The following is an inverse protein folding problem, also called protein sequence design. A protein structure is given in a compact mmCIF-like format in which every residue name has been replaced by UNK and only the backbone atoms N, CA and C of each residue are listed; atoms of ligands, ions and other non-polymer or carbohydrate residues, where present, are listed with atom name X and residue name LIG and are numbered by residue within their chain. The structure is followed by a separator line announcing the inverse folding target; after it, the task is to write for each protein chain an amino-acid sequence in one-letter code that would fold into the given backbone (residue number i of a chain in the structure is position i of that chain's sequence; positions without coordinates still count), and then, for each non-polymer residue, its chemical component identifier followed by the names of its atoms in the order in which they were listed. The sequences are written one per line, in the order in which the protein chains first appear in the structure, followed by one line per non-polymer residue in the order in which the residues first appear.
data_IF_106158316720
#
_entry.id   IF_106158316720
#
_cell.length_a   1.000
_cell.length_b   1.000
_cell.length_c   1.000
_cell.angle_alpha   90.00
_cell.angle_beta   90.00
_cell.angle_gamma   90.00
#
_symmetry.space_group_name_H-M   'P 1'
#
loop_
_entity.id
_entity.type
_entity.pdbx_description
1 polymer ?
#
# COMPACT_ATOMS: atom_id res chain seq x y z
N UNK A 1 15.64 -24.36 16.85
CA UNK A 1 15.56 -23.32 15.96
C UNK A 1 15.75 -24.04 15.01
N UNK A 2 14.66 -24.03 13.58
CA UNK A 2 14.52 -24.61 12.61
C UNK A 2 15.58 -24.60 11.63
N UNK A 3 15.56 -25.94 10.86
CA UNK A 3 17.34 -25.96 10.52
C UNK A 3 16.78 -25.70 8.94
N UNK A 4 16.11 -24.85 8.51
CA UNK A 4 16.10 -24.40 7.04
C UNK A 4 16.45 -23.23 7.76
N UNK A 5 15.78 -22.44 8.87
CA UNK A 5 15.85 -20.67 9.26
C UNK A 5 17.72 -20.77 9.64
N UNK A 6 18.12 -21.97 10.43
CA UNK A 6 19.67 -21.53 10.14
C UNK A 6 20.58 -21.37 9.32
N UNK A 7 20.07 -22.67 8.09
CA UNK A 7 20.96 -22.62 7.20
C UNK A 7 20.99 -20.84 6.29
N UNK A 8 19.37 -20.66 6.34
CA UNK A 8 19.32 -19.61 5.33
C UNK A 8 19.35 -18.16 5.50
N UNK A 9 19.73 -17.59 7.03
CA UNK A 9 18.75 -16.79 7.73
C UNK A 9 20.07 -15.42 7.50
N UNK A 10 21.62 -15.59 6.91
CA UNK A 10 22.71 -14.92 6.77
C UNK A 10 22.20 -14.59 5.12
N UNK A 11 21.10 -15.33 4.11
CA UNK A 11 20.51 -15.41 2.91
C UNK A 11 19.73 -13.82 2.79
N UNK A 12 19.15 -14.55 3.60
CA UNK A 12 17.95 -13.51 4.02
C UNK A 12 18.02 -12.29 4.66
N UNK A 13 18.73 -11.91 5.70
CA UNK A 13 19.51 -10.85 6.29
C UNK A 13 19.68 -10.29 5.38
N UNK A 14 20.69 -10.68 4.14
CA UNK A 14 21.03 -9.82 3.07
C UNK A 14 20.21 -9.02 2.27
N UNK A 15 19.05 -9.83 2.07
CA UNK A 15 18.20 -9.58 0.94
C UNK A 15 17.40 -8.45 1.42
N UNK A 16 17.34 -8.64 2.96
CA UNK A 16 16.18 -7.65 3.75
C UNK A 16 17.02 -6.93 3.81
N UNK A 17 18.33 -5.97 4.16
CA UNK A 17 19.42 -5.39 4.02
C UNK A 17 19.41 -4.53 3.07
N UNK A 18 19.69 -5.24 1.58
CA UNK A 18 19.43 -4.74 0.44
C UNK A 18 18.54 -3.84 -0.19
N UNK A 19 16.98 -4.74 0.53
CA UNK A 19 16.00 -3.96 0.48
C UNK A 19 15.73 -2.47 0.80
N UNK A 20 16.02 -2.62 2.26
CA UNK A 20 15.89 -1.19 3.38
C UNK A 20 16.85 -0.56 3.31
N UNK A 21 17.99 -0.64 2.78
CA UNK A 21 19.30 0.61 2.82
C UNK A 21 18.97 1.46 1.57
N UNK A 22 19.54 2.72 1.82
CA UNK A 22 19.79 3.71 0.81
C UNK A 22 20.89 3.36 0.05
N UNK A 23 21.11 3.69 -1.13
CA UNK A 23 22.14 3.66 -2.27
C UNK A 23 23.16 3.94 -1.22
N UNK A 24 23.49 5.26 -0.61
CA UNK A 24 25.02 5.58 0.22
C UNK A 24 25.28 4.93 1.23
N UNK A 25 24.21 3.66 1.39
CA UNK A 25 24.62 2.80 2.43
C UNK A 25 25.52 1.48 2.39
N UNK A 26 25.36 1.59 0.93
CA UNK A 26 25.70 0.06 0.34
C UNK A 26 27.16 -0.02 -0.25
N UNK A 27 27.79 -0.71 0.00
CA UNK A 27 29.26 -0.86 -0.28
C UNK A 27 29.00 -0.97 -2.22
N UNK A 28 30.16 -0.95 -2.58
CA UNK A 28 31.04 -0.54 -3.93
C UNK A 28 29.95 -2.23 -4.82
N UNK A 29 29.57 -2.29 -5.92
CA UNK A 29 29.21 -3.49 -6.02
C UNK A 29 29.80 -4.64 -6.14
N UNK A 30 31.43 -4.64 -6.65
CA UNK A 30 32.18 -5.23 -6.32
C UNK A 30 32.59 -6.26 -5.07
N UNK A 31 32.64 -4.90 -3.77
CA UNK A 31 32.77 -5.97 -2.21
C UNK A 31 31.39 -6.31 -1.94
N UNK A 32 30.23 -5.49 -2.47
CA UNK A 32 28.66 -6.26 -2.30
C UNK A 32 28.79 -7.74 -3.05
N UNK A 33 29.29 -7.78 -4.09
CA UNK A 33 29.92 -9.36 -4.35
C UNK A 33 30.05 -10.11 -3.80
N UNK A 34 31.42 -9.72 -3.51
CA UNK A 34 32.22 -10.62 -2.64
C UNK A 34 31.20 -10.79 -1.39
N UNK A 35 30.83 -9.78 -0.90
CA UNK A 35 30.11 -10.37 0.38
C UNK A 35 29.07 -11.78 0.10
N UNK A 36 27.89 -11.36 -0.89
CA UNK A 36 26.96 -11.87 -1.40
C UNK A 36 27.63 -13.07 -1.44
N UNK A 37 28.59 -13.63 -2.38
CA UNK A 37 29.35 -14.89 -2.26
C UNK A 37 29.37 -15.83 -1.27
N UNK A 38 29.97 -15.03 -0.41
CA UNK A 38 30.33 -15.15 1.44
C UNK A 38 29.06 -16.13 2.27
N UNK A 39 27.84 -15.36 1.23
CA UNK A 39 26.93 -15.44 2.32
C UNK A 39 26.40 -16.97 1.36
N UNK A 40 25.99 -17.09 0.55
CA UNK A 40 25.58 -17.74 -0.48
C UNK A 40 26.61 -19.60 -0.31
N UNK A 41 28.10 -19.66 0.30
CA UNK A 41 28.94 -20.28 0.29
C UNK A 41 29.04 -20.76 1.64
N UNK A 42 28.50 -19.64 2.42
CA UNK A 42 27.94 -20.37 4.33
C UNK A 42 26.96 -21.14 4.35
N UNK A 43 26.21 -20.47 3.12
CA UNK A 43 23.95 -21.46 3.29
C UNK A 43 25.04 -23.15 3.24
N UNK A 44 25.54 -22.88 1.99
CA UNK A 44 25.88 -24.36 1.27
C UNK A 44 26.68 -24.83 2.62
N UNK A 45 27.25 -24.94 2.96
CA UNK A 45 28.47 -25.32 4.17
C UNK A 45 27.27 -25.28 5.65
N UNK A 46 26.98 -24.63 5.92
CA UNK A 46 25.64 -24.49 7.15
C UNK A 46 24.88 -26.26 6.83
N UNK A 47 24.14 -25.80 5.41
CA UNK A 47 22.87 -27.06 4.92
C UNK A 47 23.84 -28.39 5.33
N UNK A 48 25.20 -28.84 4.26
CA UNK A 48 25.67 -30.18 4.96
C UNK A 48 25.75 -30.25 6.26
N UNK A 49 26.55 -29.23 7.10
CA UNK A 49 26.70 -29.70 8.82
C UNK A 49 25.29 -30.00 9.24
N UNK A 50 24.02 -29.42 8.82
CA UNK A 50 22.63 -29.50 9.13
C UNK A 50 21.95 -30.89 8.62
N UNK A 51 23.08 -31.41 7.87
CA UNK A 51 22.36 -32.70 7.32
C UNK A 51 21.61 -32.98 6.04
N UNK A 52 21.63 -31.62 5.34
CA UNK A 52 21.31 -31.77 4.16
C UNK A 52 21.70 -32.04 2.95
N UNK A 53 21.00 -32.96 1.95
CA UNK A 53 21.53 -33.64 0.81
C UNK A 53 22.59 -32.91 -0.23
N UNK A 54 23.53 -33.22 -0.92
CA UNK A 54 23.50 -31.82 -1.87
C UNK A 54 23.29 -31.49 -2.73
N UNK A 55 21.53 -32.17 -3.52
CA UNK A 55 20.95 -31.77 -4.26
C UNK A 55 19.83 -30.79 -3.58
N UNK A 56 19.37 -30.98 -2.32
CA UNK A 56 19.02 -29.74 -1.23
C UNK A 56 19.68 -28.46 -0.83
N UNK A 57 20.59 -28.91 -1.10
CA UNK A 57 21.34 -27.47 -0.54
C UNK A 57 21.26 -26.82 -1.62
N UNK A 58 21.99 -27.57 -2.46
CA UNK A 58 22.06 -26.30 -4.13
C UNK A 58 20.96 -26.17 -4.44
N UNK A 59 19.25 -26.88 -4.47
CA UNK A 59 17.92 -26.19 -4.60
C UNK A 59 17.35 -24.86 -3.59
N UNK A 60 18.08 -25.33 -2.30
CA UNK A 60 18.29 -24.13 -1.45
C UNK A 60 18.81 -22.96 -1.53
N UNK A 61 20.11 -22.90 -2.09
CA UNK A 61 21.32 -22.00 -2.47
C UNK A 61 20.51 -21.52 -3.98
N UNK A 62 19.70 -22.26 -5.14
CA UNK A 62 19.43 -21.66 -5.82
C UNK A 62 18.07 -20.80 -5.89
N UNK A 63 17.30 -21.02 -5.31
CA UNK A 63 16.51 -19.68 -4.52
C UNK A 63 16.83 -18.92 -4.39
N UNK A 64 17.59 -18.67 -3.22
CA UNK A 64 18.29 -17.71 -2.17
C UNK A 64 19.20 -16.77 -3.30
N UNK A 65 19.75 -17.39 -4.67
CA UNK A 65 20.96 -16.75 -5.70
C UNK A 65 19.85 -15.74 -6.33
N UNK A 66 18.53 -16.88 -6.78
CA UNK A 66 17.61 -16.13 -7.75
C UNK A 66 17.07 -14.86 -7.04
N UNK A 67 16.68 -14.83 -5.84
CA UNK A 67 15.87 -13.94 -5.09
C UNK A 67 17.31 -12.52 -4.71
N UNK A 68 18.58 -13.34 -4.34
CA UNK A 68 19.15 -12.26 -4.00
C UNK A 68 19.57 -11.07 -5.86
N UNK A 69 19.92 -12.30 -7.12
CA UNK A 69 20.27 -11.86 -8.05
C UNK A 69 18.62 -10.53 -8.50
N UNK A 70 17.65 -10.73 -8.27
CA UNK A 70 15.85 -9.99 -8.38
C UNK A 70 16.25 -9.02 -7.53
N UNK A 71 17.01 -8.54 -6.70
CA UNK A 71 17.06 -7.88 -5.75
C UNK A 71 17.86 -6.94 -5.88
N UNK A 72 18.97 -7.34 -6.47
CA UNK A 72 20.03 -6.15 -7.14
C UNK A 72 19.92 -5.61 -7.97
N UNK A 73 18.94 -6.45 -9.06
CA UNK A 73 18.65 -6.11 -10.38
C UNK A 73 17.44 -4.16 -10.05
N UNK A 74 16.79 -4.44 -8.86
CA UNK A 74 15.83 -3.38 -8.42
C UNK A 74 16.95 -2.32 -7.86
N UNK A 75 17.60 -2.20 -8.29
CA UNK A 75 18.93 -1.21 -7.25
C UNK A 75 18.98 -0.34 -8.66
N UNK A 76 19.78 1.15 -7.81
CA UNK A 76 20.44 2.08 -8.57
C UNK A 76 21.57 1.26 -9.66
N UNK A 77 21.61 2.17 -11.03
CA UNK A 77 22.21 1.47 -11.86
C UNK A 77 23.12 1.19 -11.78
N UNK A 78 24.32 1.76 -10.88
CA UNK A 78 25.72 1.23 -10.88
C UNK A 78 25.56 -0.59 -10.33
N UNK A 79 25.11 -1.03 -9.65
CA UNK A 79 24.92 -1.97 -9.37
C UNK A 79 24.22 -2.92 -10.41
N UNK A 80 22.95 -2.68 -11.25
CA UNK A 80 22.61 -3.18 -11.90
C UNK A 80 23.68 -3.83 -13.19
N UNK A 81 24.29 -2.60 -13.83
CA UNK A 81 25.25 -2.58 -15.10
C UNK A 81 26.10 -3.67 -14.42
N UNK A 82 26.84 -3.86 -13.34
CA UNK A 82 27.82 -4.50 -12.62
C UNK A 82 27.04 -6.03 -12.73
N UNK A 83 25.90 -6.44 -12.01
CA UNK A 83 25.13 -7.51 -12.29
C UNK A 83 24.39 -7.88 -13.60
N UNK A 84 24.30 -7.26 -14.72
CA UNK A 84 23.88 -7.79 -15.20
C UNK A 84 24.98 -8.55 -16.38
N UNK A 85 27.02 -8.76 -16.32
CA UNK A 85 27.83 -9.33 -16.32
C UNK A 85 28.00 -10.28 -15.47
N UNK A 86 27.71 -10.20 -14.26
CA UNK A 86 28.26 -11.25 -13.11
C UNK A 86 26.83 -11.58 -12.34
N UNK A 87 25.81 -11.68 -12.84
CA UNK A 87 25.12 -12.48 -11.63
C UNK A 87 25.33 -13.45 -10.80
N UNK A 88 24.99 -13.92 -9.75
CA UNK A 88 24.99 -14.71 -9.03
C UNK A 88 24.99 -16.05 -9.74
N UNK A 89 23.64 -16.43 -10.28
CA UNK A 89 23.07 -17.53 -11.16
C UNK A 89 23.96 -17.84 -12.14
N UNK A 90 24.41 -17.24 -12.55
CA UNK A 90 25.94 -17.73 -13.51
C UNK A 90 26.84 -17.88 -13.28
N UNK A 91 27.81 -17.74 -11.95
CA UNK A 91 28.63 -18.02 -10.98
C UNK A 91 28.42 -19.67 -10.78
N UNK A 92 27.08 -19.66 -9.92
CA UNK A 92 26.67 -20.95 -8.92
C UNK A 92 26.01 -21.80 -10.22
N UNK A 93 25.41 -21.82 -10.72
CA UNK A 93 24.60 -22.51 -11.64
C UNK A 93 24.96 -22.31 -13.22
N UNK A 94 25.79 -21.34 -13.92
CA UNK A 94 26.19 -21.12 -15.15
C UNK A 94 24.42 -20.91 -16.03
N UNK A 95 23.57 -20.31 -15.52
CA UNK A 95 22.51 -20.11 -16.34
C UNK A 95 22.36 -18.17 -16.14
N UNK A 96 21.67 -18.21 -16.76
CA UNK A 96 21.42 -16.17 -16.63
C UNK A 96 19.79 -16.42 -16.80
N UNK A 97 18.78 -17.34 -16.49
CA UNK A 97 17.42 -17.17 -16.27
C UNK A 97 16.47 -18.28 -15.46
N UNK A 98 17.01 -17.79 -14.19
CA UNK A 98 16.68 -18.46 -13.15
C UNK A 98 15.41 -17.72 -12.50
N UNK A 99 14.80 -16.62 -13.13
CA UNK A 99 13.59 -16.33 -13.39
C UNK A 99 12.65 -17.32 -13.75
N UNK A 100 12.77 -18.22 -14.60
CA UNK A 100 11.90 -19.18 -15.11
C UNK A 100 12.47 -20.25 -14.36
N UNK A 101 14.31 -21.03 -14.63
CA UNK A 101 14.45 -22.01 -13.64
C UNK A 101 13.90 -21.81 -12.48
N UNK A 102 13.69 -20.86 -11.48
CA UNK A 102 13.44 -21.37 -9.83
C UNK A 102 11.95 -21.80 -9.98
N UNK A 103 11.32 -21.33 -10.43
CA UNK A 103 9.59 -22.24 -10.78
C UNK A 103 9.70 -23.83 -11.40
N UNK A 104 10.68 -23.99 -12.27
CA UNK A 104 10.85 -25.46 -12.80
C UNK A 104 11.20 -26.12 -11.73
N UNK A 105 12.07 -25.74 -10.96
CA UNK A 105 12.73 -26.66 -9.76
C UNK A 105 11.73 -26.57 -8.83
N UNK A 106 11.37 -25.76 -8.87
CA UNK A 106 9.45 -25.54 -7.71
C UNK A 106 9.02 -27.05 -8.10
N UNK A 107 8.46 -26.55 -8.97
CA UNK A 107 7.65 -27.72 -9.53
C UNK A 107 8.16 -29.28 -9.23
N UNK A 108 9.51 -29.65 -9.28
CA UNK A 108 10.07 -30.76 -8.86
C UNK A 108 10.23 -31.08 -7.36
N UNK A 109 10.70 -29.73 -6.58
CA UNK A 109 10.64 -30.19 -5.05
C UNK A 109 8.87 -30.21 -4.69
N UNK A 110 7.93 -29.85 -5.13
CA UNK A 110 6.57 -30.37 -4.91
C UNK A 110 6.39 -31.21 -5.06
N UNK A 111 6.85 -32.31 -5.96
CA UNK A 111 6.40 -33.36 -6.24
C UNK A 111 7.01 -34.50 -5.08
N UNK A 112 7.67 -34.10 -4.26
CA UNK A 112 8.82 -34.97 -3.27
C UNK A 112 7.75 -34.23 -1.49
N UNK A 113 7.17 -34.76 -0.95
CA UNK A 113 6.80 -34.62 0.25
C UNK A 113 7.81 -34.37 1.61
N UNK A 114 9.10 -35.15 1.59
CA UNK A 114 10.18 -35.56 2.17
C UNK A 114 10.92 -34.44 1.75
N UNK A 115 10.94 -33.46 0.90
CA UNK A 115 11.59 -31.93 0.50
C UNK A 115 10.89 -31.24 1.35
N UNK A 116 9.98 -30.74 2.28
CA UNK A 116 9.41 -29.94 2.89
C UNK A 116 10.37 -28.76 2.96
N UNK A 117 11.43 -29.03 3.92
CA UNK A 117 11.96 -28.10 4.07
C UNK A 117 13.16 -27.09 2.74
N UNK A 118 12.89 -28.14 1.95
CA UNK A 118 13.69 -27.10 0.53
C UNK A 118 12.41 -26.39 0.11
N UNK A 119 10.69 -26.96 0.03
CA UNK A 119 9.61 -26.18 -0.36
C UNK A 119 9.48 -25.05 0.32
N UNK A 120 9.72 -25.28 1.38
CA UNK A 120 9.70 -23.78 2.92
C UNK A 120 10.57 -22.44 2.26
N UNK A 121 12.03 -23.03 1.93
CA UNK A 121 12.95 -21.93 0.87
C UNK A 121 12.38 -21.26 -0.26
N UNK A 122 11.85 -21.93 -1.02
CA UNK A 122 11.08 -21.42 -2.02
C UNK A 122 9.89 -20.53 -1.78
N UNK A 123 9.00 -21.09 -0.68
CA UNK A 123 8.22 -20.58 -0.29
C UNK A 123 8.40 -19.24 0.03
N UNK A 124 8.96 -19.27 1.41
CA UNK A 124 9.81 -17.91 1.82
C UNK A 124 10.33 -16.95 0.88
N UNK A 125 10.97 -17.54 -0.07
CA UNK A 125 11.53 -16.79 -1.31
C UNK A 125 10.07 -15.93 -2.18
N UNK A 126 9.42 -16.23 -2.37
CA UNK A 126 7.87 -15.83 -2.89
C UNK A 126 8.02 -14.71 -1.89
N UNK A 127 7.43 -15.23 -0.36
CA UNK A 127 6.62 -13.99 0.11
C UNK A 127 7.70 -12.93 0.81
N UNK A 128 8.98 -13.30 0.30
CA UNK A 128 10.09 -12.04 0.43
C UNK A 128 9.61 -11.13 -1.19
N UNK A 129 8.53 -11.51 -1.82
CA UNK A 129 8.94 -10.75 -2.85
C UNK A 129 9.55 -11.29 -4.16
N UNK A 130 10.35 -12.70 -4.16
CA UNK A 130 10.46 -12.54 -5.30
C UNK A 130 9.36 -12.88 -6.67
N UNK A 131 9.43 -12.40 -8.02
CA UNK A 131 8.36 -12.37 -8.63
C UNK A 131 9.03 -13.63 -9.97
N UNK A 132 10.47 -13.16 -10.20
CA UNK A 132 10.68 -14.02 -11.23
C UNK A 132 9.63 -13.79 -13.08
N UNK A 133 10.05 -15.23 -13.52
CA UNK A 133 8.71 -14.89 -14.57
C UNK A 133 7.28 -14.21 -14.32
N UNK A 134 6.81 -14.03 -13.36
CA UNK A 134 5.76 -13.67 -13.10
C UNK A 134 5.45 -12.24 -13.30
N UNK A 135 7.01 -11.60 -13.26
CA UNK A 135 7.26 -9.99 -13.33
C UNK A 135 6.49 -9.61 -14.42
N UNK A 136 7.43 -9.91 -15.63
CA UNK A 136 7.18 -9.54 -16.69
C UNK A 136 5.78 -9.92 -17.67
N UNK A 137 5.22 -11.03 -16.85
CA UNK A 137 3.93 -11.33 -17.72
C UNK A 137 2.21 -10.32 -16.91
N UNK A 138 2.80 -9.44 -15.92
CA UNK A 138 1.71 -9.23 -15.18
C UNK A 138 0.69 -10.65 -14.05
N UNK A 139 1.88 -11.28 -14.14
CA UNK A 139 0.85 -12.74 -13.59
C UNK A 139 1.20 -12.70 -12.10
N UNK A 140 0.59 -11.34 -11.48
CA UNK A 140 0.87 -11.12 -9.63
C UNK A 140 -0.21 -11.93 -9.06
N UNK A 141 -1.69 -11.43 -10.03
CA UNK A 141 -2.51 -12.95 -9.57
C UNK A 141 -2.12 -14.55 -9.30
N UNK A 142 -1.57 -14.81 -10.63
CA UNK A 142 -1.44 -15.99 -10.78
C UNK A 142 0.09 -16.49 -9.67
N UNK A 143 1.03 -15.60 -9.07
CA UNK A 143 2.19 -15.97 -8.63
C UNK A 143 1.03 -15.91 -6.35
N UNK A 144 0.10 -15.03 -6.69
CA UNK A 144 -0.43 -15.13 -5.44
C UNK A 144 -1.40 -16.57 -4.91
N UNK A 145 -1.55 -16.94 -6.54
CA UNK A 145 -2.58 -18.37 -6.15
C UNK A 145 -1.39 -19.54 -6.28
N UNK A 146 -0.37 -19.40 -6.65
CA UNK A 146 0.93 -20.30 -6.51
C UNK A 146 1.19 -20.33 -4.97
N UNK A 147 1.48 -19.12 -4.52
CA UNK A 147 2.07 -18.75 -3.07
C UNK A 147 1.12 -20.06 -2.21
N UNK A 148 0.07 -19.44 -2.18
CA UNK A 148 -1.64 -19.98 -1.61
C UNK A 148 -1.28 -21.63 -1.58
N UNK A 149 -1.03 -21.94 -3.01
CA UNK A 149 -1.29 -23.65 -3.25
C UNK A 149 -0.10 -24.06 -2.37
N UNK A 150 1.06 -23.27 -2.88
CA UNK A 150 2.30 -24.03 -2.03
C UNK A 150 2.02 -23.67 -0.43
N UNK A 151 1.97 -22.94 0.18
CA UNK A 151 1.64 -22.97 1.61
C UNK A 151 0.53 -24.26 1.55
N UNK A 152 -0.42 -24.55 1.38
CA UNK A 152 -1.70 -25.76 1.16
C UNK A 152 -0.64 -27.19 1.24
N UNK A 153 0.54 -26.87 0.38
CA UNK A 153 1.45 -28.14 0.25
C UNK A 153 2.31 -28.85 1.09
N UNK A 154 2.88 -27.48 1.97
CA UNK A 154 3.91 -27.28 3.07
C UNK A 154 2.68 -27.72 4.52
N UNK A 155 1.66 -27.02 4.22
CA UNK A 155 0.64 -27.48 5.69
C UNK A 155 0.84 -29.32 5.80
N UNK A 156 0.44 -29.86 4.22
CA UNK A 156 0.16 -31.32 4.39
C UNK A 156 0.95 -32.25 4.80
N UNK A 157 2.78 -31.48 4.53
CA UNK A 157 3.71 -32.34 4.27
C UNK A 157 4.47 -32.02 5.67
N UNK A 158 4.25 -30.87 6.21
CA UNK A 158 4.79 -31.25 7.91
C UNK A 158 3.58 -29.37 8.34
N UNK A 159 2.97 -30.11 9.38
CA UNK A 159 2.70 -28.90 10.21
C UNK A 159 3.07 -27.89 10.29
N UNK A 160 2.95 -26.59 10.14
CA UNK A 160 4.13 -25.53 9.76
C UNK A 160 3.50 -24.64 11.11
N UNK A 161 3.87 -24.06 11.88
CA UNK A 161 3.12 -22.50 12.55
C UNK A 161 3.32 -21.73 12.32
N UNK A 162 2.76 -21.17 11.51
CA UNK A 162 2.86 -19.90 10.66
C UNK A 162 2.41 -18.91 11.56
N UNK A 163 1.77 -19.44 12.51
CA UNK A 163 1.40 -18.06 13.48
C UNK A 163 2.25 -17.30 14.28
N UNK A 164 4.17 -18.06 14.49
CA UNK A 164 4.74 -17.65 15.33
C UNK A 164 6.42 -17.87 14.15
N UNK A 165 6.13 -16.83 12.56
CA UNK A 165 7.25 -16.43 12.18
C UNK A 165 8.41 -15.85 13.04
N UNK A 166 8.54 -15.14 14.27
CA UNK A 166 9.32 -15.30 14.96
C UNK A 166 8.72 -14.91 16.57
N UNK A 167 9.04 -15.59 17.14
CA UNK A 167 9.13 -15.55 18.85
C UNK A 167 9.28 -14.23 18.96
N UNK A 168 9.89 -13.28 18.69
CA UNK A 168 10.42 -11.67 19.21
C UNK A 168 9.51 -11.08 17.99
N UNK A 169 8.50 -11.38 17.08
CA UNK A 169 7.72 -10.60 16.02
C UNK A 169 7.05 -9.46 16.51
N UNK A 170 6.78 -9.14 17.65
CA UNK A 170 6.84 -8.02 18.30
C UNK A 170 7.72 -6.42 17.61
N UNK A 171 7.14 -6.03 16.62
CA UNK A 171 7.88 -4.27 16.65
C UNK A 171 8.26 -3.60 17.88
N UNK A 172 9.73 -3.55 18.15
CA UNK A 172 10.07 -2.52 19.25
C UNK A 172 9.05 -1.40 18.57
N UNK A 173 8.37 -0.75 19.49
CA UNK A 173 7.37 0.03 19.42
C UNK A 173 7.32 1.50 18.69
N UNK A 174 8.90 1.90 18.72
CA UNK A 174 9.29 3.11 17.84
C UNK A 174 8.79 3.30 16.30
N UNK A 175 7.32 2.92 16.32
CA UNK A 175 7.28 3.97 15.10
C UNK A 175 7.58 5.21 14.93
N UNK A 176 8.66 5.40 14.29
CA UNK A 176 8.28 7.05 13.98
C UNK A 176 7.69 7.55 12.83
N UNK A 177 6.88 6.34 12.11
CA UNK A 177 6.34 6.26 10.96
C UNK A 177 5.12 5.76 10.88
N UNK A 178 4.16 5.86 12.32
CA UNK A 178 2.83 5.50 12.20
C UNK A 178 1.82 6.20 13.28
N UNK A 179 1.59 7.92 12.25
CA UNK A 179 0.59 8.21 12.75
C UNK A 179 -0.44 8.52 12.19
N UNK A 180 -0.52 7.71 10.87
CA UNK A 180 -1.85 7.37 9.76
C UNK A 180 -3.05 7.40 11.28
N UNK A 181 -3.24 8.53 11.71
CA UNK A 181 -4.58 8.90 11.80
C UNK A 181 -5.69 8.71 11.50
N UNK A 182 -6.03 7.63 11.72
CA UNK A 182 -7.74 6.95 11.30
C UNK A 182 -8.73 8.29 11.85
N UNK A 183 -8.77 9.16 11.25
CA UNK A 183 -9.75 10.27 11.17
C UNK A 183 -11.24 9.91 11.13
N UNK A 184 -12.00 9.86 12.34
CA UNK A 184 -13.23 8.86 12.32
C UNK A 184 -14.28 9.88 11.19
N UNK A 185 -13.96 9.32 10.00
CA UNK A 185 -14.79 9.74 9.12
C UNK A 185 -15.99 10.18 9.35
N UNK A 186 -16.95 9.60 10.40
CA UNK A 186 -18.17 9.87 11.51
C UNK A 186 -17.82 11.83 11.74
N UNK A 187 -17.06 11.39 12.56
CA UNK A 187 -16.76 13.03 13.17
C UNK A 187 -16.55 14.14 12.17
N UNK A 188 -15.94 13.73 11.25
CA UNK A 188 -16.32 14.95 9.95
C UNK A 188 -17.34 15.23 9.44
N UNK A 189 -18.34 13.82 8.77
CA UNK A 189 -19.71 14.04 8.61
C UNK A 189 -20.53 14.36 9.32
N UNK A 190 -20.69 14.25 10.74
CA UNK A 190 -21.28 14.78 11.61
C UNK A 190 -21.21 16.44 11.98
N UNK A 191 -19.91 17.04 11.40
CA UNK A 191 -19.61 18.38 11.39
C UNK A 191 -20.08 19.07 10.46
N UNK A 192 -20.01 18.76 8.81
CA UNK A 192 -20.39 18.89 7.83
C UNK A 192 -22.20 19.08 7.85
N UNK A 193 -22.53 18.01 8.64
CA UNK A 193 -24.37 18.29 8.79
C UNK A 193 -24.68 19.71 9.79
N UNK A 194 -23.67 19.59 10.82
CA UNK A 194 -24.17 20.70 12.01
C UNK A 194 -24.46 22.17 11.27
N UNK A 195 -23.03 22.32 10.23
CA UNK A 195 -22.65 23.62 9.56
C UNK A 195 -23.70 23.83 8.71
N UNK A 196 -24.55 22.95 7.76
CA UNK A 196 -25.50 23.39 6.95
C UNK A 196 -26.75 23.27 7.69
N UNK A 197 -26.93 23.03 8.68
CA UNK A 197 -28.78 23.03 9.31
C UNK A 197 -28.43 24.48 10.05
N UNK A 198 -27.10 24.88 10.77
CA UNK A 198 -26.59 26.62 11.12
C UNK A 198 -27.10 26.92 9.81
N UNK A 199 -25.89 27.01 8.68
CA UNK A 199 -26.05 28.31 7.57
C UNK A 199 -27.87 28.32 6.64
N UNK A 200 -28.49 27.14 7.21
CA UNK A 200 -30.10 26.80 6.52
C UNK A 200 -30.50 27.84 7.68
N UNK A 201 -30.51 28.07 8.89
CA UNK A 201 -31.08 28.59 9.67
C UNK A 201 -30.64 30.29 9.84
N UNK A 202 -29.90 30.27 9.83
CA UNK A 202 -29.59 31.81 9.31
C UNK A 202 -30.01 32.52 8.07
N UNK A 203 -29.68 31.69 7.20
CA UNK A 203 -30.75 32.24 5.87
C UNK A 203 -32.56 32.23 5.67
N UNK A 204 -33.16 31.35 6.88
CA UNK A 204 -34.27 31.43 7.06
C UNK A 204 -34.68 33.13 8.08
N UNK A 205 -33.81 33.12 8.96
CA UNK A 205 -33.92 34.58 9.70
C UNK A 205 -33.36 35.82 8.67
N UNK A 206 -32.98 36.11 8.01
CA UNK A 206 -32.19 36.84 7.41
C UNK A 206 -33.55 36.80 6.10
N UNK A 207 -34.18 35.52 5.68
CA UNK A 207 -35.33 35.45 5.18
C UNK A 207 -36.45 36.53 5.09
N UNK A 208 -37.07 35.99 6.55
CA UNK A 208 -38.00 36.57 7.38
C UNK A 208 -37.98 37.98 7.69
N UNK A 209 -36.88 38.33 8.13
CA UNK A 209 -36.94 39.63 8.50
C UNK A 209 -37.19 40.84 6.99
N UNK A 210 -36.38 40.30 5.93
CA UNK A 210 -36.67 40.76 4.40
C UNK A 210 -38.41 40.81 4.32
N UNK A 211 -38.93 39.52 4.56
CA UNK A 211 -40.28 39.61 4.01
C UNK A 211 -41.61 40.50 5.08
N UNK A 212 -40.87 40.40 6.28
CA UNK A 212 -41.88 41.10 7.25
C UNK A 212 -41.80 42.46 6.96
N UNK A 213 -40.34 43.32 6.60
CA UNK A 213 -40.21 44.33 6.48
C UNK A 213 -41.31 44.77 4.55
N UNK A 214 -40.79 43.67 4.14
CA UNK A 214 -41.80 43.71 2.38
C UNK A 214 -42.71 43.58 2.95
N UNK A 215 -43.80 43.11 4.03
CA UNK A 215 -45.10 43.12 4.19
C UNK A 215 -45.33 44.38 4.60
N UNK A 216 -44.94 44.36 5.96
CA UNK A 216 -45.34 45.93 6.21
C UNK A 216 -44.97 47.02 5.07
N UNK A 217 -43.89 47.49 4.20
CA UNK A 217 -44.23 48.24 3.37
C UNK A 217 -45.71 48.06 2.54
N UNK A 218 -45.77 46.80 2.15
CA UNK A 218 -47.09 46.89 1.44
C UNK A 218 -48.38 46.98 1.89
N UNK A 219 -48.56 46.62 3.25
CA UNK A 219 -49.51 47.00 4.04
C UNK A 219 -49.68 48.55 4.18
N UNK A 220 -48.54 49.30 4.29
CA UNK A 220 -48.26 50.54 4.60
C UNK A 220 -49.05 51.19 2.70
N UNK A 221 -48.31 50.93 2.15
CA UNK A 221 -48.69 51.52 0.87
C UNK A 221 -50.16 51.02 0.56
N UNK A 222 -51.07 49.73 0.66
CA UNK A 222 -52.42 49.12 0.97
C UNK A 222 -52.95 50.60 1.70
N UNK A 223 -52.79 50.48 3.17
CA UNK A 223 -53.39 51.62 4.04
C UNK A 223 -53.41 53.27 3.39
N UNK A 224 -52.50 53.49 2.48
CA UNK A 224 -52.20 54.52 2.10
C UNK A 224 -53.28 55.06 0.92
N UNK A 225 -52.82 53.92 -0.03
CA UNK A 225 -53.75 53.72 -1.38
C UNK A 225 -55.10 54.01 -0.78
N UNK A 226 -55.84 52.87 0.01
CA UNK A 226 -57.30 53.22 0.59
C UNK A 226 -57.63 54.36 0.99
N UNK A 227 -56.86 54.88 2.08
CA UNK A 227 -56.93 56.38 2.38
C UNK A 227 -56.87 57.55 1.44
N UNK A 228 -56.06 57.16 -0.05
CA UNK A 228 -56.05 57.96 -1.12
C UNK A 228 -57.85 57.86 -2.05
N UNK A 229 -58.40 56.71 -1.33
CA UNK A 229 -59.39 56.22 -2.72
C UNK A 229 -60.68 56.69 -1.77
N UNK A 230 -60.60 57.11 -0.51
CA UNK A 230 -61.98 57.77 0.26
C UNK A 230 -61.62 59.29 0.42
N UNK A 231 -61.02 59.70 -0.57
CA UNK A 231 -61.05 61.14 -0.09
C UNK A 231 -62.25 61.50 -1.48
N UNK A 232 -63.71 62.47 -0.73
CA UNK A 232 -64.63 62.52 -1.86
C UNK A 232 -63.97 63.47 -3.19
N UNK A 233 -65.76 63.09 -3.76
CA UNK A 233 -65.37 64.09 -4.77
C UNK A 233 -66.09 65.23 -4.72
N UNK A 234 -64.82 66.27 -5.48
CA UNK A 234 -65.51 67.67 -5.34
C UNK A 234 -66.16 68.43 -6.05
N UNK A 235 -67.16 68.49 -5.79
CA UNK A 235 -68.52 68.29 -6.59
C UNK A 235 -69.05 69.96 -6.27
N UNK A 236 -68.81 70.74 -7.24
CA UNK A 236 -69.88 71.99 -7.50
C UNK A 236 -69.22 73.12 -6.69
N UNK A 237 -69.03 74.04 -8.20
CA UNK A 237 -69.63 75.28 -8.54
C UNK A 237 -70.43 77.10 -8.01
N UNK A 238 -70.40 77.91 -8.74
CA UNK A 238 -71.13 78.73 -8.72
C UNK A 238 -70.85 79.68 -7.36
N UNK A 239 -71.03 80.91 -7.16
CA UNK A 239 -70.86 81.98 -8.31
C UNK A 239 -70.95 83.44 -7.26
N UNK A 240 -70.22 84.14 -8.16
CA UNK A 240 -70.87 86.19 -8.11
C UNK A 240 -70.49 86.95 -7.29
N UNK A 241 -70.11 88.06 -7.32
CA UNK A 241 -70.49 89.06 -8.60
C UNK A 241 -69.23 90.29 -8.35
N UNK A 242 -68.96 91.41 -9.57
CA UNK A 242 -68.39 92.18 -9.14
C UNK A 242 -68.52 93.44 -8.74
N UNK A 243 -67.25 94.31 -9.33
CA UNK A 243 -67.66 95.89 -8.94
C UNK A 243 -66.54 96.97 -8.71
N UNK A 244 -65.91 97.58 -9.58
CA UNK A 244 -65.56 98.92 -9.42
C UNK A 244 -64.11 99.39 -8.17
N UNK A 245 -63.91 99.84 -8.52
CA UNK A 245 -63.29 101.50 -9.22
C UNK A 245 -61.34 101.44 -10.11
#
# INVERSE_FOLDING_TARGET
MDRVTEATKDCFDAAIHLRGSEAAAIPPPETLYHRLRGVVDELLRRAAVLGFSHQDAQDMAYAMVALIDEVVLSRPEEYRQFWMTNPLQLHYFNENIAGDGFFARLDLVRKDPHRAEVLQVYYLCMLFGFQGRYRIRGGELELMTLIDTVKKDLERARPFDFDVLSPHGERPTDSLLSKRRKTPVLALSAGSLAVAVLFYGVLQFFLKDKVDELSSRIELHAAKNVAGTLAPPQTGATANPGGTQ
#
